data_IF_429897985087
#
_entry.id   IF_429897985087
#
_cell.length_a   1.000
_cell.length_b   1.000
_cell.length_c   1.000
_cell.angle_alpha   90.00
_cell.angle_beta   90.00
_cell.angle_gamma   90.00
#
_symmetry.space_group_name_H-M   'P 1'
#
loop_
_entity.id
_entity.type
_entity.pdbx_description
1 polymer ?
#
# COMPACT_ATOMS: atom_id res chain seq x y z
N UNK A 1 4.98 -21.10 -1.53
CA UNK A 1 6.01 -22.66 -1.16
C UNK A 1 5.13 -23.19 -0.12
N UNK A 2 5.79 -24.42 0.45
CA UNK A 2 4.99 -24.57 1.87
C UNK A 2 6.25 -24.57 2.77
N UNK A 3 6.11 -23.40 3.51
CA UNK A 3 7.04 -23.46 4.30
C UNK A 3 6.82 -24.62 6.07
N UNK A 4 7.36 -25.96 5.81
CA UNK A 4 7.57 -26.90 6.62
C UNK A 4 6.25 -27.62 6.10
N UNK A 5 5.60 -28.55 6.95
CA UNK A 5 4.50 -29.44 6.25
C UNK A 5 3.09 -28.75 7.22
N UNK A 6 3.62 -28.24 7.77
CA UNK A 6 2.53 -27.41 8.80
C UNK A 6 2.83 -26.29 9.89
N UNK A 7 2.01 -25.49 10.60
CA UNK A 7 2.21 -24.19 11.41
C UNK A 7 3.41 -24.60 12.99
N UNK A 8 2.84 -26.32 13.36
CA UNK A 8 3.99 -27.02 14.45
C UNK A 8 5.27 -26.94 13.89
N UNK A 9 5.73 -27.32 12.57
CA UNK A 9 6.88 -27.21 12.02
C UNK A 9 7.88 -26.10 12.49
N UNK A 10 7.16 -24.73 12.35
CA UNK A 10 7.90 -23.43 12.47
C UNK A 10 7.34 -22.44 13.85
N UNK A 11 8.33 -21.93 14.33
CA UNK A 11 7.87 -20.80 15.16
C UNK A 11 7.67 -19.71 15.01
N UNK A 12 6.68 -19.30 15.15
CA UNK A 12 6.17 -17.65 14.52
C UNK A 12 7.03 -16.96 15.63
N UNK A 13 7.59 -15.81 15.39
CA UNK A 13 8.47 -14.69 15.95
C UNK A 13 7.96 -13.66 15.71
N UNK A 14 7.29 -12.79 16.62
CA UNK A 14 6.56 -11.72 16.26
C UNK A 14 8.01 -10.58 16.23
N UNK A 15 8.09 -9.53 15.18
CA UNK A 15 8.95 -9.24 15.18
C UNK A 15 8.16 -7.28 14.69
N UNK A 16 8.76 -6.33 14.76
CA UNK A 16 8.36 -4.81 14.31
C UNK A 16 9.24 -5.17 13.00
N UNK A 17 8.67 -4.38 11.55
CA UNK A 17 9.43 -4.48 10.00
C UNK A 17 10.63 -3.94 10.27
N UNK A 18 11.33 -2.42 11.28
CA UNK A 18 12.36 -2.50 11.53
C UNK A 18 13.55 -3.20 12.07
N UNK A 19 12.90 -4.38 12.97
CA UNK A 19 14.18 -5.39 13.55
C UNK A 19 14.09 -6.49 12.80
N UNK A 20 13.36 -6.66 11.37
CA UNK A 20 13.02 -8.12 10.90
C UNK A 20 14.73 -8.41 10.18
N UNK A 21 15.01 -7.03 9.76
CA UNK A 21 16.11 -7.40 8.62
C UNK A 21 17.67 -7.41 9.75
N UNK A 22 17.62 -7.12 10.75
CA UNK A 22 18.11 -7.48 12.02
C UNK A 22 18.23 -8.81 12.58
N UNK A 23 17.29 -9.31 12.79
CA UNK A 23 17.09 -10.51 13.37
C UNK A 23 17.66 -11.77 12.56
N UNK A 24 17.58 -11.59 11.30
CA UNK A 24 17.85 -12.62 9.72
C UNK A 24 19.31 -12.19 9.99
N UNK A 25 20.48 -11.09 10.49
CA UNK A 25 21.52 -10.68 10.17
C UNK A 25 22.07 -11.33 11.60
N UNK A 26 21.47 -11.53 12.82
CA UNK A 26 21.69 -12.20 13.69
C UNK A 26 21.78 -13.41 14.25
N UNK A 27 21.26 -13.79 13.21
CA UNK A 27 20.57 -15.65 12.92
C UNK A 27 19.66 -15.95 13.94
N UNK A 28 18.87 -14.71 14.63
CA UNK A 28 17.53 -14.68 15.58
C UNK A 28 16.07 -15.34 15.11
N UNK A 29 16.42 -15.42 13.77
CA UNK A 29 15.05 -16.28 12.42
C UNK A 29 15.87 -16.25 11.13
N UNK A 30 15.05 -17.42 10.78
CA UNK A 30 15.62 -18.42 9.62
C UNK A 30 14.82 -17.72 8.42
N UNK A 31 13.82 -16.63 8.13
CA UNK A 31 12.93 -16.68 7.34
C UNK A 31 12.41 -15.27 7.87
N UNK A 32 11.70 -13.70 7.19
CA UNK A 32 10.85 -13.12 7.39
C UNK A 32 10.05 -12.83 6.55
N UNK A 33 8.63 -12.72 7.12
CA UNK A 33 7.30 -12.27 6.45
C UNK A 33 7.38 -10.36 6.04
N UNK A 34 7.64 -9.88 5.02
CA UNK A 34 8.03 -7.97 5.14
C UNK A 34 7.30 -7.82 3.55
N UNK A 35 7.16 -6.88 3.80
CA UNK A 35 7.05 -5.67 2.67
C UNK A 35 8.04 -4.29 2.00
N UNK A 36 8.12 -3.73 1.06
CA UNK A 36 8.74 -2.86 0.90
C UNK A 36 8.77 -1.57 1.82
N UNK A 37 9.91 -0.82 2.05
CA UNK A 37 10.97 -1.32 1.81
C UNK A 37 11.77 -2.08 2.54
N UNK A 38 11.37 -3.05 3.68
CA UNK A 38 11.94 -3.73 4.40
C UNK A 38 12.50 -4.81 3.60
N UNK A 39 11.51 -5.39 2.69
CA UNK A 39 12.41 -6.15 1.61
C UNK A 39 13.97 -5.59 1.37
N UNK A 40 13.91 -4.63 0.55
CA UNK A 40 15.47 -4.16 0.26
C UNK A 40 16.23 -3.64 1.04
N UNK A 41 15.93 -3.65 2.41
CA UNK A 41 16.62 -3.37 3.42
C UNK A 41 17.18 -4.84 4.43
N UNK A 42 16.71 -5.63 4.00
CA UNK A 42 16.34 -7.01 4.07
C UNK A 42 17.80 -7.65 3.38
N UNK A 43 17.46 -7.60 2.19
CA UNK A 43 18.27 -7.79 0.97
C UNK A 43 19.80 -6.97 0.78
N UNK A 44 19.48 -5.76 1.13
CA UNK A 44 20.84 -5.29 1.58
C UNK A 44 22.18 -5.85 2.39
N UNK A 45 21.32 -6.00 4.07
CA UNK A 45 22.14 -6.47 5.23
C UNK A 45 22.44 -7.67 5.05
N UNK A 46 21.57 -8.91 4.82
CA UNK A 46 21.60 -10.02 5.15
C UNK A 46 21.49 -11.04 3.76
N UNK A 47 22.38 -11.91 3.62
CA UNK A 47 22.77 -12.75 2.76
C UNK A 47 21.71 -13.33 2.05
N UNK A 48 20.37 -12.58 2.24
CA UNK A 48 18.78 -13.51 1.80
C UNK A 48 18.76 -13.88 0.68
N UNK A 49 17.46 -14.65 0.36
CA UNK A 49 17.09 -14.17 -0.78
C UNK A 49 15.59 -14.33 -0.29
N UNK A 50 14.40 -13.66 -2.20
CA UNK A 50 13.63 -13.66 -1.85
C UNK A 50 13.32 -15.57 -2.36
N UNK A 51 12.11 -16.28 -1.36
CA UNK A 51 11.66 -17.65 -1.62
C UNK A 51 10.27 -17.78 -1.93
N UNK A 52 9.47 -16.49 -1.69
CA UNK A 52 7.99 -16.69 -2.03
C UNK A 52 8.45 -14.89 -2.05
N UNK A 53 6.89 -14.76 -3.18
CA UNK A 53 6.48 -13.32 -3.08
C UNK A 53 5.33 -13.79 -3.81
N UNK A 54 4.10 -12.58 -2.88
CA UNK A 54 2.90 -12.70 -3.76
C UNK A 54 2.67 -10.74 -3.51
N UNK A 55 1.56 -10.72 -4.51
CA UNK A 55 1.23 -9.09 -4.58
C UNK A 55 -0.42 -9.03 -3.82
N UNK A 56 -0.22 -7.78 -3.18
CA UNK A 56 -1.32 -7.65 -2.28
C UNK A 56 -2.37 -6.27 -2.66
N UNK A 57 -3.42 -6.24 -2.47
CA UNK A 57 -4.26 -5.09 -2.79
C UNK A 57 -4.36 -4.01 -2.07
N UNK A 58 -4.29 -3.02 -2.50
CA UNK A 58 -4.55 -1.58 -1.38
C UNK A 58 -6.64 -1.51 -1.33
N UNK A 59 -6.48 -0.89 -0.22
CA UNK A 59 -8.15 -0.35 -0.04
C UNK A 59 -8.29 0.65 0.84
N UNK A 60 -8.83 1.92 -0.25
CA UNK A 60 -8.79 3.39 0.64
C UNK A 60 -10.40 2.95 1.14
N UNK A 61 -10.05 2.41 2.23
CA UNK A 61 -11.68 2.40 3.78
C UNK A 61 -11.88 3.65 4.32
N UNK A 62 -13.53 3.41 4.09
CA UNK A 62 -14.47 4.30 4.91
C UNK A 62 -15.38 4.01 5.37
N UNK A 63 -15.54 4.65 6.41
CA UNK A 63 -16.70 4.08 7.78
C UNK A 63 -18.07 4.00 7.00
N UNK A 64 -18.95 2.80 6.62
CA UNK A 64 -20.27 3.32 6.06
C UNK A 64 -20.84 4.41 6.39
N UNK A 65 -21.46 4.92 7.69
CA UNK A 65 -22.15 5.73 7.97
C UNK A 65 -21.42 7.18 7.56
N UNK A 66 -19.87 7.31 7.39
CA UNK A 66 -19.45 8.36 6.72
C UNK A 66 -20.08 8.72 5.22
N UNK A 67 -19.50 7.49 4.21
CA UNK A 67 -19.77 7.61 3.13
C UNK A 67 -21.21 7.69 2.49
N UNK A 68 -21.96 7.14 3.66
CA UNK A 68 -23.79 7.11 3.58
C UNK A 68 -23.99 8.94 3.85
N UNK A 69 -23.62 9.60 4.76
CA UNK A 69 -24.37 10.65 5.48
C UNK A 69 -22.97 12.28 4.46
N UNK A 70 -21.79 11.77 3.99
CA UNK A 70 -21.16 12.82 3.07
C UNK A 70 -20.27 12.02 2.18
N UNK A 71 -20.94 11.46 0.87
CA UNK A 71 -20.55 11.10 0.09
C UNK A 71 -19.95 11.87 -1.06
N UNK A 72 -20.37 13.47 -1.07
CA UNK A 72 -19.69 14.03 -1.78
C UNK A 72 -17.91 14.20 -1.24
N UNK A 73 -17.71 13.86 0.30
CA UNK A 73 -16.82 14.33 0.86
C UNK A 73 -15.52 12.32 0.59
N UNK A 74 -16.31 11.69 0.18
CA UNK A 74 -15.86 10.59 -0.41
C UNK A 74 -15.41 10.65 -1.92
N UNK A 75 -16.13 11.23 -2.33
CA UNK A 75 -16.00 11.45 -4.27
C UNK A 75 -14.84 12.77 -3.83
N UNK A 76 -14.78 13.80 -3.29
CA UNK A 76 -13.64 14.56 -3.21
C UNK A 76 -11.92 13.91 -2.83
N UNK A 77 -12.26 12.91 -2.02
CA UNK A 77 -11.34 12.23 -1.27
C UNK A 77 -11.03 10.74 -2.65
N UNK A 78 -11.44 10.85 -3.16
CA UNK A 78 -10.90 9.56 -4.58
C UNK A 78 -10.58 10.75 -5.46
N UNK A 79 -10.82 12.07 -6.12
CA UNK A 79 -10.69 12.70 -6.78
C UNK A 79 -9.20 13.33 -6.15
N UNK A 80 -8.78 13.57 -4.82
CA UNK A 80 -8.17 14.17 -4.34
C UNK A 80 -6.68 12.70 -4.62
N UNK A 81 -7.20 11.86 -4.68
CA UNK A 81 -6.01 10.73 -4.48
C UNK A 81 -5.71 9.95 -6.14
N UNK A 82 -6.91 10.93 -6.86
CA UNK A 82 -6.14 10.50 -9.02
C UNK A 82 -5.09 11.53 -8.91
N UNK A 83 -5.86 12.71 -8.32
CA UNK A 83 -4.97 13.70 -8.87
C UNK A 83 -3.52 13.38 -8.50
N UNK A 84 -3.20 12.71 -6.93
CA UNK A 84 -1.96 12.95 -6.27
C UNK A 84 -1.37 11.76 -6.93
N UNK A 85 -1.98 10.41 -7.44
CA UNK A 85 -1.52 9.53 -8.15
C UNK A 85 -0.83 10.31 -9.43
N UNK A 86 -1.31 11.19 -10.38
CA UNK A 86 -0.93 12.00 -11.77
C UNK A 86 0.69 12.55 -11.05
N UNK A 87 0.12 13.06 -10.03
CA UNK A 87 1.51 14.30 -9.30
C UNK A 87 2.78 13.67 -8.97
N UNK A 88 2.23 12.13 -8.45
CA UNK A 88 3.77 11.60 -8.53
C UNK A 88 4.16 10.40 -9.89
N UNK A 89 3.75 10.56 -10.70
CA UNK A 89 4.12 9.98 -12.00
C UNK A 89 5.08 10.97 -12.82
N UNK A 90 4.01 12.47 -12.25
CA UNK A 90 4.49 13.64 -13.41
C UNK A 90 5.79 14.72 -12.35
N UNK A 91 6.22 13.87 -11.28
CA UNK A 91 6.92 14.29 -10.14
C UNK A 91 7.90 13.64 -9.50
N UNK A 92 8.29 12.41 -10.21
CA UNK A 92 9.01 11.55 -9.37
C UNK A 92 9.90 12.00 -8.84
N UNK A 93 10.93 12.82 -9.31
CA UNK A 93 12.49 13.23 -8.08
C UNK A 93 12.31 14.04 -7.34
N UNK A 94 11.12 14.50 -7.34
CA UNK A 94 10.40 15.65 -5.96
C UNK A 94 9.61 14.63 -5.18
N UNK A 95 8.93 14.04 -5.51
CA UNK A 95 8.31 12.83 -4.60
C UNK A 95 9.17 12.02 -4.04
N UNK A 96 10.61 11.43 -4.76
CA UNK A 96 11.47 10.91 -4.13
C UNK A 96 11.97 11.28 -3.19
N UNK A 97 12.54 12.60 -3.13
CA UNK A 97 13.23 13.45 -2.62
C UNK A 97 11.96 14.03 -0.95
N UNK A 98 11.03 13.85 -1.14
CA UNK A 98 9.74 14.40 -0.25
C UNK A 98 9.82 12.72 0.33
N UNK A 99 9.90 11.74 0.29
CA UNK A 99 10.05 10.21 0.79
C UNK A 99 11.39 10.44 1.44
N UNK A 100 12.36 10.48 1.24
CA UNK A 100 13.83 10.30 1.48
C UNK A 100 13.70 10.92 2.71
N UNK A 101 13.35 11.96 2.68
CA UNK A 101 12.90 13.64 4.13
C UNK A 101 12.48 12.96 4.90
N UNK A 102 11.19 12.63 4.67
CA UNK A 102 10.63 12.20 5.57
C UNK A 102 10.59 11.28 5.98
N UNK A 103 11.13 9.97 5.44
CA UNK A 103 10.95 8.69 5.83
C UNK A 103 12.77 8.50 6.49
N UNK A 104 13.68 9.27 6.30
CA UNK A 104 14.54 9.37 7.00
C UNK A 104 15.66 7.70 6.46
N UNK A 105 15.41 7.35 5.42
CA UNK A 105 15.91 6.38 5.05
C UNK A 105 16.92 6.58 4.01
N UNK A 106 17.92 6.01 3.66
CA UNK A 106 18.97 5.89 2.81
C UNK A 106 18.57 6.42 1.32
N UNK A 107 18.34 7.78 0.58
CA UNK A 107 18.33 7.72 -0.80
C UNK A 107 18.78 6.49 -1.62
N UNK A 108 20.03 6.14 -1.43
CA UNK A 108 20.01 4.82 -2.20
C UNK A 108 19.15 3.24 -1.87
N UNK A 109 18.41 3.52 -1.17
CA UNK A 109 17.40 2.43 -1.30
C UNK A 109 16.30 2.46 -2.30
N UNK A 110 16.10 4.07 -2.56
CA UNK A 110 15.03 3.83 -3.55
C UNK A 110 15.24 3.15 -4.64
N UNK A 111 16.21 2.96 -5.13
CA UNK A 111 16.81 1.95 -6.42
C UNK A 111 16.63 0.68 -6.23
N UNK A 112 16.36 0.42 -5.51
CA UNK A 112 16.39 -1.32 -5.15
C UNK A 112 14.73 -1.33 -4.61
N UNK A 113 14.21 -0.60 -3.92
CA UNK A 113 12.45 -0.78 -3.97
C UNK A 113 11.72 -1.25 -5.04
N UNK A 114 11.06 -2.39 -5.00
CA UNK A 114 10.33 -2.84 -6.23
C UNK A 114 9.21 -3.05 -6.27
N UNK A 115 8.48 -1.67 -5.53
CA UNK A 115 7.20 -1.75 -5.47
C UNK A 115 6.75 -1.53 -7.43
N UNK A 116 5.57 -2.31 -7.49
CA UNK A 116 4.54 -1.84 -8.34
C UNK A 116 3.35 -1.19 -8.63
N UNK A 117 3.74 0.49 -8.62
CA UNK A 117 2.80 1.50 -8.61
C UNK A 117 2.27 1.23 -10.32
N UNK A 118 1.07 1.58 -10.76
CA UNK A 118 0.57 1.04 -12.07
C UNK A 118 0.12 2.05 -12.83
N UNK A 119 0.17 3.31 -12.01
CA UNK A 119 0.14 4.66 -12.23
C UNK A 119 1.28 5.52 -12.66
N UNK A 120 2.82 4.84 -12.51
CA UNK A 120 4.18 5.55 -12.05
C UNK A 120 4.32 6.68 -13.41
N UNK A 121 3.75 6.23 -14.63
CA UNK A 121 3.99 6.57 -15.96
C UNK A 121 2.61 7.20 -16.79
N UNK A 122 2.15 7.09 -15.68
CA UNK A 122 0.48 7.95 -16.36
C UNK A 122 0.88 9.89 -16.84
N UNK A 123 0.59 10.11 -17.98
CA UNK A 123 0.86 11.19 -18.60
C UNK A 123 -0.38 12.20 -18.29
N UNK A 124 -1.61 11.36 -17.69
CA UNK A 124 -2.93 12.08 -17.81
C UNK A 124 -4.20 11.78 -16.79
N UNK A 125 -4.64 12.33 -16.28
CA UNK A 125 -5.83 11.43 -15.16
C UNK A 125 -6.35 9.98 -15.76
N UNK A 126 -6.77 10.52 -17.46
CA UNK A 126 -7.56 8.98 -18.26
C UNK A 126 -6.32 7.77 -18.44
N UNK A 127 -4.89 7.79 -17.78
CA UNK A 127 -4.00 6.94 -17.28
C UNK A 127 -4.13 6.36 -16.38
N UNK A 128 -4.90 7.47 -15.19
CA UNK A 128 -4.63 6.86 -13.72
C UNK A 128 -5.87 5.94 -13.66
N UNK A 129 -5.90 4.65 -13.46
CA UNK A 129 -6.39 3.47 -12.84
C UNK A 129 -6.43 2.74 -11.55
N UNK A 130 -7.22 3.21 -10.40
CA UNK A 130 -7.67 2.89 -9.28
C UNK A 130 -9.11 2.34 -8.82
N UNK A 131 -9.22 1.49 -10.47
CA UNK A 131 -10.40 0.05 -9.93
C UNK A 131 -9.77 -0.71 -9.44
N UNK A 132 -10.31 -1.99 -8.64
CA UNK A 132 -10.28 -3.61 -8.23
C UNK A 132 -11.26 -4.37 -9.22
N UNK A 133 -9.98 -4.65 -10.02
CA UNK A 133 -10.57 -5.85 -10.75
C UNK A 133 -11.27 -7.33 -10.16
N UNK A 134 -11.83 -7.79 -10.78
CA UNK A 134 -11.89 -9.38 -10.32
C UNK A 134 -10.87 -10.39 -10.06
N UNK A 135 -9.59 -10.31 -10.51
CA UNK A 135 -8.17 -10.89 -10.10
C UNK A 135 -8.15 -10.31 -8.79
N UNK A 136 -7.85 -8.67 -8.48
CA UNK A 136 -7.68 -8.22 -7.38
C UNK A 136 -8.80 -8.66 -6.36
N UNK A 137 -10.50 -8.88 -6.51
CA UNK A 137 -11.16 -9.42 -5.58
C UNK A 137 -10.60 -10.63 -4.73
N UNK A 138 -10.79 -11.74 -6.20
CA UNK A 138 -9.79 -12.77 -5.89
C UNK A 138 -8.73 -13.33 -4.89
N UNK A 139 -7.59 -12.46 -5.08
CA UNK A 139 -6.49 -12.30 -4.39
C UNK A 139 -7.05 -11.73 -3.61
N UNK A 140 -7.40 -10.81 -3.07
CA UNK A 140 -7.94 -10.50 -1.53
C UNK A 140 -8.70 -11.08 -0.72
N UNK A 141 -10.10 -11.58 -1.05
CA UNK A 141 -10.81 -12.74 -1.00
C UNK A 141 -9.68 -13.87 -0.34
N UNK A 142 -8.68 -14.55 -0.90
CA UNK A 142 -8.07 -15.74 -0.88
C UNK A 142 -7.32 -15.52 0.85
N UNK A 143 -6.77 -14.10 0.73
CA UNK A 143 -6.24 -13.42 2.29
C UNK A 143 -6.72 -13.68 3.14
N UNK A 144 -8.34 -13.10 2.70
CA UNK A 144 -9.25 -13.09 3.91
C UNK A 144 -9.83 -14.49 4.30
N UNK A 145 -9.89 -15.42 3.73
CA UNK A 145 -10.29 -16.71 3.72
C UNK A 145 -8.83 -17.63 4.63
N UNK A 146 -7.92 -17.28 4.05
CA UNK A 146 -6.62 -17.62 4.94
C UNK A 146 -6.86 -17.42 6.20
N UNK A 147 -6.93 -16.06 6.53
CA UNK A 147 -7.20 -15.23 7.72
C UNK A 147 -8.12 -15.68 9.02
N UNK A 148 -9.12 -16.39 8.22
CA UNK A 148 -10.73 -16.68 8.71
C UNK A 148 -9.95 -18.00 8.85
N UNK A 149 -9.66 -19.09 8.13
CA UNK A 149 -9.68 -20.54 8.64
C UNK A 149 -8.63 -20.62 9.03
N UNK A 150 -7.63 -19.72 9.71
CA UNK A 150 -6.54 -19.53 10.40
C UNK A 150 -6.89 -19.39 11.74
N UNK A 151 -7.67 -18.34 12.12
CA UNK A 151 -8.74 -18.35 13.30
C UNK A 151 -8.32 -16.88 13.38
N UNK A 152 -7.83 -16.09 12.52
CA UNK A 152 -7.15 -14.75 12.97
C UNK A 152 -7.98 -13.66 12.42
N UNK A 153 -9.67 -14.17 12.31
CA UNK A 153 -10.57 -13.45 12.11
C UNK A 153 -12.05 -14.26 12.74
N UNK A 154 -12.65 -13.51 13.92
CA UNK A 154 -13.99 -14.12 14.25
C UNK A 154 -14.73 -14.23 13.24
N UNK A 155 -14.88 -13.50 12.08
CA UNK A 155 -16.12 -13.97 10.93
C UNK A 155 -15.62 -13.82 9.47
N UNK A 156 -15.81 -14.86 8.51
CA UNK A 156 -15.63 -14.63 7.36
C UNK A 156 -16.18 -13.55 6.76
N UNK A 157 -15.23 -12.75 5.60
CA UNK A 157 -15.30 -11.22 5.25
C UNK A 157 -15.83 -11.52 3.44
N UNK A 158 -16.80 -11.59 3.29
CA UNK A 158 -16.75 -11.03 1.61
C UNK A 158 -16.47 -9.67 2.13
N UNK A 159 -14.88 -9.79 0.80
CA UNK A 159 -14.45 -8.27 0.61
C UNK A 159 -15.30 -7.75 -0.83
N UNK A 160 -15.72 -8.27 -1.86
CA UNK A 160 -16.02 -7.59 -2.87
C UNK A 160 -17.79 -7.03 -2.13
N UNK A 161 -18.35 -7.75 -1.66
CA UNK A 161 -19.54 -7.19 -1.13
C UNK A 161 -19.60 -6.14 -0.07
N UNK A 162 -18.28 -5.64 0.31
CA UNK A 162 -18.06 -4.64 1.46
C UNK A 162 -17.12 -3.20 0.91
N UNK A 163 -17.01 -3.93 -0.68
CA UNK A 163 -16.44 -3.07 -1.81
C UNK A 163 -17.46 -2.10 -2.47
N UNK A 164 -17.73 -0.95 -2.60
CA UNK A 164 -18.76 0.12 -2.97
C UNK A 164 -17.89 0.79 -4.42
N UNK A 165 -17.60 0.33 -5.56
CA UNK A 165 -17.11 1.08 -6.69
C UNK A 165 -17.60 2.47 -7.70
N UNK A 166 -18.75 2.53 -6.91
CA UNK A 166 -19.91 3.56 -7.30
C UNK A 166 -19.29 5.84 -6.94
N UNK A 167 -18.66 5.45 -5.95
CA UNK A 167 -18.43 6.56 -5.62
C UNK A 167 -17.33 6.73 -6.45
N UNK A 168 -16.16 6.03 -6.57
CA UNK A 168 -14.89 6.24 -7.95
C UNK A 168 -15.65 6.40 -9.83
N UNK A 169 -16.18 5.44 -9.87
CA UNK A 169 -16.98 5.48 -10.99
C UNK A 169 -17.54 6.98 -11.18
N UNK A 170 -17.90 7.73 -9.64
CA UNK A 170 -19.07 9.19 -9.86
C UNK A 170 -17.26 9.95 -9.61
N UNK A 171 -16.14 9.67 -9.43
CA UNK A 171 -15.37 10.77 -8.93
C UNK A 171 -14.61 10.63 -10.60
N UNK A 172 -14.53 9.87 -11.20
CA UNK A 172 -14.15 9.50 -12.47
C UNK A 172 -15.07 10.28 -13.43
N UNK A 173 -16.06 10.12 -13.41
CA UNK A 173 -16.91 10.96 -14.30
C UNK A 173 -17.24 12.10 -14.22
N UNK A 174 -17.32 13.01 -12.77
CA UNK A 174 -17.09 14.15 -12.52
C UNK A 174 -15.40 15.16 -12.95
N UNK A 175 -14.26 14.47 -12.48
CA UNK A 175 -13.03 14.09 -13.43
C UNK A 175 -12.89 14.89 -14.83
N UNK A 176 -13.86 13.87 -15.05
CA UNK A 176 -13.59 13.72 -17.25
C UNK A 176 -14.15 15.66 -17.54
N UNK A 177 -15.19 16.06 -16.65
CA UNK A 177 -16.17 16.85 -17.20
C UNK A 177 -15.25 17.99 -16.52
N UNK A 178 -14.27 17.88 -14.85
CA UNK A 178 -13.80 20.09 -14.25
C UNK A 178 -12.34 19.68 -14.83
N UNK A 179 -11.69 18.22 -15.07
CA UNK A 179 -10.29 18.63 -15.08
C UNK A 179 -9.73 18.35 -13.92
N UNK A 180 -8.07 18.43 -13.99
CA UNK A 180 -7.59 18.49 -12.90
C UNK A 180 -7.79 19.45 -11.94
N UNK A 181 -7.41 19.35 -10.81
CA UNK A 181 -6.91 20.95 -9.75
C UNK A 181 -5.88 21.05 -10.16
N UNK A 182 -5.85 22.54 -10.83
CA UNK A 182 -4.71 23.59 -10.57
C UNK A 182 -4.35 24.10 -9.45
N UNK A 183 -3.93 23.72 -8.46
CA UNK A 183 -3.37 24.34 -7.27
C UNK A 183 -1.76 23.89 -6.96
N UNK A 184 -1.29 24.74 -6.22
CA UNK A 184 0.02 24.91 -6.06
C UNK A 184 0.12 23.93 -4.68
N UNK A 185 1.05 22.55 -4.85
CA UNK A 185 1.39 21.78 -3.64
C UNK A 185 2.36 22.25 -2.35
N UNK A 186 1.59 22.85 -1.31
CA UNK A 186 2.37 23.68 -0.47
C UNK A 186 2.85 22.45 0.29
N UNK A 187 4.03 21.91 0.99
CA UNK A 187 4.20 21.39 2.42
C UNK A 187 4.31 22.08 3.29
N UNK A 188 3.54 22.14 3.99
CA UNK A 188 3.45 22.55 5.76
C UNK A 188 4.68 21.91 6.33
N UNK A 189 5.49 22.67 6.27
CA UNK A 189 6.60 22.23 6.97
C UNK A 189 6.85 22.30 8.65
N UNK A 190 5.99 22.72 8.92
CA UNK A 190 5.58 23.58 9.87
C UNK A 190 5.33 23.02 11.63
N UNK A 191 4.45 21.44 11.18
CA UNK A 191 4.04 20.70 12.35
C UNK A 191 4.80 19.52 12.40
N UNK A 192 6.47 19.39 12.26
CA UNK A 192 7.15 18.45 12.95
C UNK A 192 7.47 18.18 13.85
N UNK A 193 7.51 19.59 14.63
CA UNK A 193 8.19 19.65 16.08
C UNK A 193 6.52 20.19 17.11
N UNK A 194 5.88 19.30 16.80
CA UNK A 194 4.87 19.21 18.42
C UNK A 194 5.45 18.28 18.90
N UNK A 195 6.05 18.21 20.61
CA UNK A 195 6.09 17.04 21.63
C UNK A 195 4.98 16.28 21.61
N UNK A 196 5.00 15.01 21.58
CA UNK A 196 4.41 13.77 22.36
C UNK A 196 4.52 14.32 23.69
#
# INVERSE_FOLDING_TARGET
MKVGNGKDEVRLVNLKPPEQALALVRGEVDAVATWEPQTAISLDKAEGKIIDEDIHVGFITVRKNIAEKYPNKVVALLKAYIDANLFVARNPNMVDAWFVKKSQFDSALLSRIKVIEPNINADTIKDIDIFISDKDFLRSQKVADIMFENGLTPKRVNIKGRTDMSYLERAIKDLSSEGTRKGEIVIETSRINAPR
#
